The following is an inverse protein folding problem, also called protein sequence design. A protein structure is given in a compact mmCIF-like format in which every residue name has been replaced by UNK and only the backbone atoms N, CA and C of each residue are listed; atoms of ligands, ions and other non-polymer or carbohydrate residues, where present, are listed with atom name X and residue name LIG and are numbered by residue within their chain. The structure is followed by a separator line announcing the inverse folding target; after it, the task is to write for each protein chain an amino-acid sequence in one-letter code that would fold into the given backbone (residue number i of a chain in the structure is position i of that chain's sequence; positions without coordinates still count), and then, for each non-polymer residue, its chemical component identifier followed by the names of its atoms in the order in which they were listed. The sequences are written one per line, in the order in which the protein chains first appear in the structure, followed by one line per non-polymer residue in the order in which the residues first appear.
data_IF_078950956887
#
_entry.id   IF_078950956887
#
_cell.length_a   1.000
_cell.length_b   1.000
_cell.length_c   1.000
_cell.angle_alpha   90.00
_cell.angle_beta   90.00
_cell.angle_gamma   90.00
#
_symmetry.space_group_name_H-M   'P 1'
#
loop_
_entity.id
_entity.type
_entity.pdbx_description
1 polymer ?
#
# COMPACT_ATOMS: atom_id res chain seq x y z
N UNK A 1 24.14 11.42 -0.62
CA UNK A 1 23.18 10.27 -0.92
C UNK A 1 21.65 11.00 -1.31
N UNK A 2 21.39 10.92 -2.42
CA UNK A 2 19.66 11.23 -3.17
C UNK A 2 19.00 10.98 -2.27
N UNK A 3 18.50 9.20 -2.04
CA UNK A 3 17.71 9.27 -1.26
C UNK A 3 17.82 10.02 0.87
N UNK A 4 19.11 10.34 1.11
CA UNK A 4 18.80 11.03 2.85
C UNK A 4 18.37 12.14 2.36
N UNK A 5 19.12 12.92 1.44
CA UNK A 5 18.20 14.36 1.41
C UNK A 5 16.25 14.34 1.33
N UNK A 6 16.00 13.69 0.81
CA UNK A 6 14.51 13.33 0.63
C UNK A 6 14.31 12.63 1.68
N UNK A 7 14.60 11.31 2.62
CA UNK A 7 14.25 11.57 3.52
C UNK A 7 14.22 12.20 5.05
N UNK A 8 14.65 13.54 5.10
CA UNK A 8 14.38 14.21 6.02
C UNK A 8 13.00 14.96 6.11
N UNK A 9 11.99 14.56 4.66
CA UNK A 9 10.64 15.03 4.63
C UNK A 9 10.28 14.06 5.53
N UNK A 10 10.75 12.55 6.14
CA UNK A 10 10.10 12.08 7.26
C UNK A 10 10.53 12.68 8.78
N UNK A 11 11.33 13.21 8.97
CA UNK A 11 11.75 13.96 10.68
C UNK A 11 10.34 14.39 11.23
N UNK A 12 10.18 13.17 12.74
CA UNK A 12 9.49 13.38 13.52
C UNK A 12 7.56 13.23 12.59
N UNK A 13 7.67 12.54 11.60
CA UNK A 13 6.47 12.51 10.65
C UNK A 13 5.83 10.85 11.52
N UNK A 14 4.12 11.04 11.25
CA UNK A 14 3.60 9.30 11.64
C UNK A 14 3.63 9.01 10.21
N UNK A 15 3.78 7.74 9.92
CA UNK A 15 3.15 6.82 8.17
C UNK A 15 2.54 5.94 8.87
N UNK A 16 1.59 5.59 8.52
CA UNK A 16 0.31 4.58 8.57
C UNK A 16 1.02 3.64 7.20
N UNK A 17 1.50 2.39 7.57
CA UNK A 17 1.92 1.25 6.41
C UNK A 17 0.49 0.35 6.97
N UNK A 18 -0.17 0.19 5.55
CA UNK A 18 -1.14 -1.16 5.44
C UNK A 18 -0.67 -2.54 5.06
N UNK A 19 -0.41 -3.44 5.21
CA UNK A 19 -0.05 -4.46 4.54
C UNK A 19 1.62 -4.74 5.11
N UNK A 20 2.04 -4.07 6.06
CA UNK A 20 3.70 -3.92 6.36
C UNK A 20 3.76 -5.58 7.27
N UNK A 21 3.23 -6.66 7.15
CA UNK A 21 3.91 -7.72 7.54
C UNK A 21 3.59 -8.58 6.21
N UNK A 22 3.64 -8.35 4.93
CA UNK A 22 3.81 -8.73 3.85
C UNK A 22 5.47 -8.39 2.84
N UNK A 23 5.36 -9.01 1.97
CA UNK A 23 6.79 -8.99 1.45
C UNK A 23 7.56 -7.51 1.71
N UNK A 24 6.79 -6.51 0.63
CA UNK A 24 6.88 -5.17 0.56
C UNK A 24 7.06 -4.43 1.74
N UNK A 25 6.05 -4.90 2.99
CA UNK A 25 5.53 -4.18 3.95
C UNK A 25 7.00 -3.88 4.79
N UNK A 26 7.33 -5.26 4.91
CA UNK A 26 8.68 -5.76 5.93
C UNK A 26 9.88 -5.09 5.66
N UNK A 27 10.30 -4.60 4.06
CA UNK A 27 11.22 -4.12 3.30
C UNK A 27 11.18 -2.07 3.99
N UNK A 28 9.74 -2.31 3.89
CA UNK A 28 9.74 -0.49 4.27
C UNK A 28 9.58 -0.50 6.07
N UNK A 29 9.28 -1.36 6.54
CA UNK A 29 9.92 -1.08 7.65
C UNK A 29 10.94 -1.01 8.31
N UNK A 30 11.92 -1.85 7.54
CA UNK A 30 13.84 -2.05 8.08
C UNK A 30 13.63 -0.95 7.61
N UNK A 31 13.82 0.26 6.10
CA UNK A 31 14.41 1.30 5.89
C UNK A 31 13.66 2.56 6.65
N UNK A 32 12.14 2.25 7.13
CA UNK A 32 12.18 3.28 8.35
C UNK A 32 12.88 3.20 9.74
N UNK A 33 13.15 2.36 10.29
CA UNK A 33 14.13 1.66 11.42
C UNK A 33 15.39 1.96 11.11
N UNK A 34 15.64 1.68 10.24
CA UNK A 34 17.42 2.53 9.67
C UNK A 34 17.22 3.78 9.39
N UNK A 35 16.41 4.74 8.98
CA UNK A 35 16.31 5.99 8.67
C UNK A 35 16.20 6.49 9.86
N UNK A 36 15.68 6.33 10.74
CA UNK A 36 15.34 6.38 11.88
C UNK A 36 16.86 6.02 13.23
N UNK A 37 17.16 5.80 12.92
CA UNK A 37 18.91 5.44 13.24
C UNK A 37 20.29 6.49 12.78
N UNK A 38 19.73 6.50 11.37
CA UNK A 38 20.95 7.09 11.10
C UNK A 38 20.87 8.16 10.29
N UNK A 39 19.05 8.97 9.61
CA UNK A 39 19.04 9.92 8.89
C UNK A 39 18.26 10.74 9.50
N UNK A 40 17.40 10.66 10.28
CA UNK A 40 16.55 11.41 10.67
C UNK A 40 16.76 12.01 12.38
N UNK A 41 16.93 13.38 11.87
CA UNK A 41 17.01 14.36 13.02
C UNK A 41 15.66 13.67 14.35
N UNK A 42 14.05 13.51 13.96
CA UNK A 42 13.42 13.48 15.16
C UNK A 42 12.98 11.70 14.67
N UNK A 43 12.62 11.14 15.04
CA UNK A 43 12.34 9.64 14.46
C UNK A 43 10.61 9.88 14.24
N UNK A 44 10.91 9.37 12.89
CA UNK A 44 9.18 9.15 12.26
C UNK A 44 8.71 8.04 12.94
N UNK A 45 7.52 7.84 13.75
CA UNK A 45 6.43 7.05 14.09
C UNK A 45 6.08 6.09 12.73
N UNK A 46 6.01 4.88 13.14
CA UNK A 46 5.43 4.07 12.04
C UNK A 46 4.49 2.81 12.47
N UNK A 47 3.15 3.36 12.32
CA UNK A 47 1.80 2.67 12.56
C UNK A 47 1.23 1.17 11.38
N UNK A 48 1.72 -0.08 12.00
CA UNK A 48 1.72 -1.12 10.71
C UNK A 48 0.46 -1.50 10.57
N UNK A 49 -0.52 -1.67 10.19
CA UNK A 49 -1.65 -2.39 10.39
C UNK A 49 -1.99 -3.50 9.05
N UNK A 50 -2.15 -4.59 9.42
CA UNK A 50 -1.89 -6.06 9.11
C UNK A 50 -2.99 -6.98 9.50
N UNK A 51 -3.71 -7.78 8.99
CA UNK A 51 -4.67 -8.83 9.34
C UNK A 51 -3.94 -10.29 9.03
N UNK A 52 -2.78 -10.31 9.00
CA UNK A 52 -1.75 -11.87 8.78
C UNK A 52 -2.33 -12.53 7.64
N UNK A 53 -3.27 -12.50 7.02
CA UNK A 53 -4.08 -13.35 6.07
C UNK A 53 -3.14 -13.86 5.21
N UNK A 54 -1.98 -13.60 4.08
CA UNK A 54 -0.67 -13.37 3.65
C UNK A 54 0.77 -14.25 4.11
N UNK A 55 0.84 -13.42 5.54
CA UNK A 55 1.93 -13.78 6.14
C UNK A 55 1.45 -14.83 7.37
N UNK A 56 0.88 -15.18 7.54
CA UNK A 56 0.91 -15.74 8.36
C UNK A 56 0.98 -15.72 10.10
N UNK A 57 0.55 -16.50 10.84
CA UNK A 57 0.29 -15.80 12.34
C UNK A 57 1.78 -16.76 12.92
N UNK A 58 2.14 -17.91 12.34
CA UNK A 58 3.44 -18.99 13.30
C UNK A 58 4.46 -17.64 12.66
N UNK A 59 5.78 -17.58 13.68
CA UNK A 59 6.86 -17.07 13.68
C UNK A 59 7.02 -15.47 13.28
N UNK A 60 5.64 -14.64 13.37
CA UNK A 60 5.74 -13.87 12.60
C UNK A 60 6.26 -12.51 14.12
N UNK A 61 7.67 -12.62 14.07
CA UNK A 61 8.21 -11.72 15.27
C UNK A 61 7.74 -10.48 15.05
N UNK A 62 7.29 -9.13 15.58
CA UNK A 62 7.11 -7.67 15.42
C UNK A 62 7.98 -7.60 15.94
N UNK A 63 8.58 -6.72 14.94
CA UNK A 63 9.85 -5.83 15.45
C UNK A 63 9.75 -5.00 17.07
N UNK A 64 10.00 -5.31 17.59
CA UNK A 64 10.11 -4.01 18.89
C UNK A 64 11.01 -3.26 18.82
N UNK A 65 10.41 -2.02 18.42
CA UNK A 65 11.00 -1.01 18.05
C UNK A 65 10.52 0.21 18.50
N UNK A 66 11.61 1.15 19.20
CA UNK A 66 10.63 1.90 19.68
C UNK A 66 9.61 3.06 19.00
N UNK A 67 9.42 3.01 17.95
CA UNK A 67 8.90 4.01 17.40
C UNK A 67 7.93 3.22 16.22
N UNK A 68 7.81 1.72 16.04
CA UNK A 68 7.17 1.00 15.48
C UNK A 68 5.69 0.48 16.46
N UNK A 69 4.31 0.61 16.19
CA UNK A 69 3.36 0.08 16.31
C UNK A 69 2.91 -0.74 14.90
N UNK A 70 2.82 -2.32 16.03
CA UNK A 70 1.76 -2.81 14.91
C UNK A 70 0.25 -3.05 15.92
N UNK A 71 -0.57 -3.46 15.00
CA UNK A 71 -1.70 -3.37 15.12
C UNK A 71 -2.63 -4.49 14.08
N UNK A 72 -3.27 -5.59 14.48
CA UNK A 72 -3.64 -6.21 13.99
C UNK A 72 -5.24 -6.18 13.53
N UNK A 73 -5.39 -5.55 12.59
CA UNK A 73 -6.80 -5.17 11.86
C UNK A 73 -6.97 -5.53 10.36
N UNK A 74 -8.40 -5.95 9.81
CA UNK A 74 -8.56 -6.10 8.67
C UNK A 74 -9.04 -4.47 8.37
N UNK A 75 -7.98 -4.00 6.97
CA UNK A 75 -8.83 -2.80 6.33
C UNK A 75 -9.85 -2.94 5.52
N UNK A 76 -10.56 -4.17 5.47
CA UNK A 76 -12.20 -3.53 4.77
C UNK A 76 -13.07 -3.40 6.00
N UNK A 77 -12.24 -3.22 7.01
CA UNK A 77 -13.15 -2.73 8.15
C UNK A 77 -12.67 -0.99 8.24
N UNK A 78 -13.65 -0.28 8.83
CA UNK A 78 -13.43 0.65 9.35
C UNK A 78 -12.21 0.85 10.32
N UNK A 79 -11.17 1.93 9.94
CA UNK A 79 -10.15 2.36 11.22
C UNK A 79 -10.18 3.69 11.48
N UNK A 80 -10.09 3.63 13.13
CA UNK A 80 -10.13 5.12 13.37
C UNK A 80 -8.75 5.21 13.97
N UNK A 81 -8.13 6.21 13.61
CA UNK A 81 -6.92 7.08 14.57
C UNK A 81 -7.16 8.92 15.08
N UNK A 82 -6.75 8.67 15.90
CA UNK A 82 -7.16 9.97 16.94
C UNK A 82 -5.85 10.45 17.20
N UNK A 83 -4.92 10.13 16.78
CA UNK A 83 -2.92 11.07 16.63
C UNK A 83 -3.00 11.61 15.45
N UNK A 84 -2.15 12.86 15.45
CA UNK A 84 -1.77 13.27 14.02
C UNK A 84 -1.19 12.09 12.74
N UNK A 85 -1.40 12.07 11.75
CA UNK A 85 -1.11 11.36 10.62
C UNK A 85 -0.48 12.06 9.64
N UNK A 86 0.21 11.97 9.16
CA UNK A 86 1.38 12.75 7.64
C UNK A 86 1.13 11.86 6.19
N UNK A 87 1.21 10.58 6.71
CA UNK A 87 1.70 9.73 5.16
C UNK A 87 0.55 8.08 5.90
N UNK A 88 0.29 7.92 4.81
CA UNK A 88 -0.77 6.43 4.65
C UNK A 88 0.00 5.99 3.06
N UNK A 89 0.74 4.68 3.16
CA UNK A 89 0.85 3.81 2.61
C UNK A 89 0.12 2.90 2.33
N UNK A 90 -0.54 2.75 1.30
CA UNK A 90 -1.69 1.50 1.88
C UNK A 90 -1.40 0.72 0.68
N UNK A 91 -0.26 -0.79 0.79
CA UNK A 91 0.37 -1.54 0.41
C UNK A 91 -0.52 -2.90 0.86
N UNK A 92 -1.51 -2.88 1.82
CA UNK A 92 -2.64 -4.10 1.66
C UNK A 92 -2.85 -4.39 0.58
N UNK A 93 -2.70 -6.01 0.20
CA UNK A 93 -3.05 -6.49 -1.10
C UNK A 93 -2.79 -7.90 -1.10
N UNK A 94 -4.11 -8.86 -1.34
CA UNK A 94 -3.99 -10.34 -1.87
C UNK A 94 -2.73 -10.43 -3.50
N UNK A 95 -1.74 -10.22 -3.37
CA UNK A 95 -1.12 -10.09 -4.55
C UNK A 95 -0.47 -11.37 -4.98
N UNK A 96 -0.37 -12.46 -4.01
CA UNK A 96 0.11 -13.86 -5.00
C UNK A 96 -0.89 -14.64 -5.58
N UNK A 97 -0.74 -15.19 -6.64
CA UNK A 97 -1.78 -15.82 -7.36
C UNK A 97 -2.96 -17.12 -6.61
N UNK A 98 -1.83 -17.89 -5.65
CA UNK A 98 -2.51 -18.91 -4.56
C UNK A 98 -3.44 -18.11 -3.33
N UNK A 99 -3.16 -16.68 -3.12
CA UNK A 99 -4.00 -16.48 -2.17
C UNK A 99 -5.54 -15.64 -2.73
N UNK A 100 -5.40 -15.04 -4.12
CA UNK A 100 -6.03 -14.04 -4.34
C UNK A 100 -6.95 -15.48 -4.90
N UNK A 101 -6.68 -16.68 -5.47
CA UNK A 101 -7.81 -17.09 -6.07
C UNK A 101 -8.57 -18.40 -4.81
N UNK A 102 -7.51 -18.51 -3.95
CA UNK A 102 -8.76 -18.89 -2.60
C UNK A 102 -9.95 -17.70 -1.57
N UNK A 103 -9.07 -16.61 -1.79
CA UNK A 103 -9.78 -15.51 -0.87
C UNK A 103 -10.41 -14.30 -1.96
N UNK A 104 -10.83 -14.65 -3.40
CA UNK A 104 -11.23 -13.46 -4.61
C UNK A 104 -11.76 -12.25 -3.70
N UNK A 105 -12.72 -12.48 -3.12
CA UNK A 105 -13.93 -11.43 -2.68
C UNK A 105 -13.32 -10.73 -1.47
N UNK A 106 -12.20 -11.07 -0.84
CA UNK A 106 -10.99 -10.17 -0.09
C UNK A 106 -10.45 -9.91 -0.63
N UNK A 107 -9.65 -10.17 -1.51
CA UNK A 107 -8.62 -9.23 -3.01
C UNK A 107 -9.45 -8.10 -3.58
N UNK A 108 -10.95 -8.12 -3.61
CA UNK A 108 -11.48 -7.48 -4.10
C UNK A 108 -12.08 -6.00 -2.82
N UNK A 109 -12.33 -6.75 -1.97
CA UNK A 109 -13.11 -5.79 -1.20
C UNK A 109 -11.97 -4.75 -0.19
N UNK A 110 -10.42 -5.55 -0.39
CA UNK A 110 -9.40 -4.76 0.51
C UNK A 110 -9.38 -3.12 -0.91
N UNK A 111 -9.35 -3.86 -2.17
CA UNK A 111 -9.24 -2.35 -2.89
C UNK A 111 -10.39 -1.60 -3.17
N UNK A 112 -11.58 -2.20 -2.68
CA UNK A 112 -12.75 -0.72 -2.60
C UNK A 112 -12.99 -0.57 -1.34
N UNK A 113 -13.29 -1.27 -0.36
CA UNK A 113 -13.73 -0.77 1.65
C UNK A 113 -12.47 -0.20 1.86
N UNK A 114 -11.28 -1.29 1.84
CA UNK A 114 -10.17 -1.51 2.23
C UNK A 114 -9.26 0.23 2.10
N UNK A 115 -9.37 0.15 0.89
CA UNK A 115 -8.68 1.39 -0.24
C UNK A 115 -9.56 2.68 -0.03
N UNK A 116 -10.90 2.50 0.67
CA UNK A 116 -12.09 4.15 0.73
C UNK A 116 -11.94 4.56 1.99
N UNK A 117 -11.51 3.18 3.00
CA UNK A 117 -11.32 3.47 4.38
C UNK A 117 -9.88 4.27 4.74
N UNK A 118 -8.85 3.97 4.53
CA UNK A 118 -7.60 4.10 4.35
C UNK A 118 -7.16 5.94 3.48
N UNK A 119 -8.30 6.16 2.25
CA UNK A 119 -8.26 7.58 1.49
C UNK A 119 -8.85 8.11 2.18
N UNK A 120 -10.39 7.70 3.27
CA UNK A 120 -11.09 8.85 4.45
C UNK A 120 -10.26 9.38 5.34
N UNK A 121 -9.22 7.71 6.03
CA UNK A 121 -8.74 8.16 7.14
C UNK A 121 -7.64 9.66 6.79
N UNK A 122 -6.76 9.33 5.65
CA UNK A 122 -6.04 10.46 4.74
C UNK A 122 -6.66 11.96 4.64
N UNK A 123 -7.39 11.57 4.27
CA UNK A 123 -8.45 12.83 3.91
C UNK A 123 -8.62 13.74 5.45
N UNK A 124 -9.17 13.21 6.31
CA UNK A 124 -9.27 13.56 7.43
C UNK A 124 -8.04 14.19 8.23
N UNK A 125 -7.41 13.61 7.92
CA UNK A 125 -6.12 13.80 8.16
C UNK A 125 -5.35 14.65 7.89
N UNK A 126 -5.32 15.29 6.37
CA UNK A 126 -4.89 15.83 5.61
C UNK A 126 -3.38 14.99 4.68
N UNK A 127 -3.40 14.14 5.46
CA UNK A 127 -2.17 13.16 5.06
C UNK A 127 -2.09 12.87 3.73
N UNK A 128 -0.86 12.44 3.01
CA UNK A 128 -0.15 11.71 1.86
C UNK A 128 -0.38 10.64 1.55
N UNK A 129 -1.83 10.31 1.33
CA UNK A 129 -1.81 8.94 0.39
C UNK A 129 -1.20 8.43 -0.63
N UNK A 130 -0.89 6.87 -0.49
CA UNK A 130 0.13 6.26 -1.50
C UNK A 130 -0.45 5.54 -1.65
N UNK A 131 -1.07 4.66 -2.87
CA UNK A 131 -2.13 3.11 -3.36
C UNK A 131 -0.46 2.88 -3.96
N UNK A 132 -0.37 1.21 -3.59
CA UNK A 132 0.17 0.25 -4.47
C UNK A 132 -0.79 -0.90 -4.91
N UNK A 133 -0.28 -0.05 -6.24
CA UNK A 133 -1.22 -0.46 -7.57
C UNK A 133 -0.04 -1.95 -8.10
N UNK A 134 -0.23 -2.02 -9.21
CA UNK A 134 0.43 -3.33 -9.83
C UNK A 134 0.28 -2.73 -11.51
N UNK A 135 1.34 -3.93 -12.23
CA UNK A 135 1.52 -3.44 -13.35
C UNK A 135 0.75 -4.27 -14.07
N UNK A 136 -0.05 -5.09 -13.35
CA UNK A 136 -1.43 -6.06 -13.99
C UNK A 136 -2.43 -5.05 -14.27
N UNK A 137 -2.73 -3.59 -13.88
CA UNK A 137 -4.00 -3.03 -14.92
C UNK A 137 -3.55 -2.61 -16.35
N UNK A 138 -2.10 -3.23 -16.21
CA UNK A 138 -2.02 -3.27 -18.29
C UNK A 138 -2.54 -4.58 -18.55
N UNK A 139 -2.91 -5.21 -17.86
CA UNK A 139 -3.64 -7.24 -18.73
C UNK A 139 -2.32 -7.55 -19.38
N UNK A 140 -2.96 -7.71 -20.94
CA UNK A 140 -2.05 -8.41 -21.40
C UNK A 140 -1.90 -7.54 -22.95
N UNK A 141 -0.70 -6.54 -23.02
CA UNK A 141 -1.00 -5.39 -23.74
C UNK A 141 -0.62 -6.04 -25.18
N UNK A 142 -0.75 -5.46 -26.15
CA UNK A 142 0.05 -5.18 -27.49
C UNK A 142 1.48 -4.85 -27.77
N UNK A 143 1.83 -6.30 -28.05
CA UNK A 143 3.25 -5.86 -28.63
C UNK A 143 3.78 -4.77 -28.60
N UNK A 144 3.49 -3.96 -29.63
CA UNK A 144 3.36 -2.45 -29.86
C UNK A 144 3.22 -1.44 -28.66
N UNK A 145 3.08 -2.15 -27.95
CA UNK A 145 3.46 -1.04 -25.92
C UNK A 145 3.82 -1.40 -25.51
N UNK A 146 4.76 -2.05 -25.30
CA UNK A 146 5.74 -2.97 -24.90
C UNK A 146 7.25 -2.03 -25.09
N UNK A 147 7.59 -1.22 -24.29
CA UNK A 147 7.49 -1.06 -22.82
C UNK A 147 6.35 -0.16 -22.29
N UNK A 148 5.39 -0.29 -21.76
CA UNK A 148 4.09 0.15 -21.44
C UNK A 148 4.34 1.59 -20.91
N UNK A 149 3.99 2.77 -21.52
CA UNK A 149 3.91 3.91 -21.13
C UNK A 149 2.75 3.91 -19.51
N UNK A 150 2.88 4.59 -18.92
CA UNK A 150 1.95 5.30 -17.49
C UNK A 150 0.92 5.33 -18.16
N UNK A 151 0.46 6.02 -19.76
CA UNK A 151 -0.54 6.54 -20.17
C UNK A 151 -1.63 5.62 -20.71
N UNK A 152 -0.87 4.18 -21.34
CA UNK A 152 -1.39 3.24 -21.42
C UNK A 152 -3.00 2.66 -20.43
N UNK A 153 -3.46 2.46 -21.20
CA UNK A 153 -5.22 2.07 -20.55
C UNK A 153 -5.25 0.78 -20.35
N UNK A 154 -4.65 -0.19 -20.80
CA UNK A 154 -4.47 -1.70 -20.25
C UNK A 154 -5.20 -2.42 -21.26
N UNK A 155 -4.90 -3.66 -21.31
CA UNK A 155 -5.93 -4.89 -22.11
C UNK A 155 -6.09 -5.82 -21.16
N UNK A 156 -7.03 -5.59 -19.90
CA UNK A 156 -7.69 -6.33 -19.54
C UNK A 156 -9.50 -6.72 -19.35
N UNK A 157 -9.25 -7.90 -18.82
CA UNK A 157 -10.52 -9.06 -18.96
C UNK A 157 -10.97 -9.32 -17.56
N UNK A 158 -12.74 -8.62 -17.21
CA UNK A 158 -13.44 -8.45 -15.94
C UNK A 158 -13.81 -9.78 -15.68
N UNK A 159 -13.16 -11.19 -16.53
CA UNK A 159 -13.90 -12.30 -16.49
C UNK A 159 -12.17 -13.52 -16.13
N UNK A 160 -12.25 -14.66 -15.62
CA UNK A 160 -11.26 -15.06 -15.15
C UNK A 160 -10.78 -15.34 -13.88
N UNK A 161 -9.81 -16.33 -13.83
CA UNK A 161 -9.03 -16.72 -12.28
C UNK A 161 -8.36 -15.35 -11.73
N UNK A 162 -7.77 -14.49 -12.46
CA UNK A 162 -6.89 -13.59 -12.32
C UNK A 162 -7.82 -11.54 -11.89
N UNK A 163 -9.31 -11.86 -12.58
CA UNK A 163 -9.96 -10.88 -12.59
C UNK A 163 -10.01 -10.19 -11.05
N UNK A 164 -10.58 -10.91 -10.38
CA UNK A 164 -10.28 -9.84 -8.92
C UNK A 164 -9.04 -9.18 -8.38
N UNK A 165 -8.04 -9.54 -9.30
CA UNK A 165 -6.77 -8.86 -8.55
C UNK A 165 -6.53 -7.77 -9.49
N UNK A 166 -6.73 -8.25 -10.57
CA UNK A 166 -6.40 -7.13 -11.80
C UNK A 166 -7.52 -5.87 -11.61
N UNK A 167 -8.85 -5.98 -11.41
CA UNK A 167 -10.31 -5.20 -11.21
C UNK A 167 -9.79 -4.47 -10.01
N UNK A 168 -8.97 -5.70 -8.89
CA UNK A 168 -8.91 -4.45 -7.61
C UNK A 168 -8.17 -3.71 -7.91
N UNK A 169 -6.77 -3.99 -8.67
CA UNK A 169 -5.93 -2.52 -8.81
C UNK A 169 -6.46 -1.43 -9.31
N UNK A 170 -7.18 -1.71 -10.58
CA UNK A 170 -7.46 -0.11 -11.65
C UNK A 170 -8.86 0.30 -10.42
N UNK A 171 -9.77 -0.51 -9.83
CA UNK A 171 -10.32 0.31 -9.21
C UNK A 171 -9.95 1.15 -7.77
N UNK A 172 -9.16 0.61 -7.01
CA UNK A 172 -8.45 1.45 -6.32
C UNK A 172 -7.34 2.45 -7.09
N UNK A 173 -7.00 2.63 -8.04
CA UNK A 173 -6.29 3.60 -9.01
C UNK A 173 -7.31 4.59 -8.99
N UNK A 174 -8.90 4.09 -9.56
CA UNK A 174 -9.99 5.05 -9.72
C UNK A 174 -10.19 6.01 -8.30
N UNK A 175 -10.28 4.64 -7.57
CA UNK A 175 -10.48 5.81 -6.03
C UNK A 175 -9.51 6.57 -5.34
N UNK A 176 -7.81 6.90 -5.67
CA UNK A 176 -7.22 7.59 -5.47
C UNK A 176 -7.61 8.40 -6.85
N UNK A 177 -7.94 8.96 -7.74
CA UNK A 177 -8.57 9.54 -8.52
C UNK A 177 -9.48 10.51 -8.46
N UNK A 178 -10.47 9.99 -7.73
CA UNK A 178 -11.60 10.70 -7.12
C UNK A 178 -11.35 11.28 -5.85
N UNK A 179 -10.67 10.76 -5.12
CA UNK A 179 -10.55 11.38 -4.15
C UNK A 179 -9.09 12.51 -4.23
N UNK A 180 -8.07 12.35 -4.91
CA UNK A 180 -7.62 13.79 -5.70
C UNK A 180 -8.68 14.72 -6.04
N UNK A 181 -9.26 14.02 -6.98
CA UNK A 181 -10.15 15.24 -7.87
C UNK A 181 -10.95 16.10 -7.76
N UNK A 182 -11.63 15.38 -6.33
CA UNK A 182 -12.81 15.62 -5.75
C UNK A 182 -13.07 15.72 -4.63
N UNK A 183 -12.10 15.39 -3.90
CA UNK A 183 -12.21 15.83 -2.42
C UNK A 183 -10.54 16.76 -1.97
N UNK A 184 -10.10 16.69 -2.91
CA UNK A 184 -8.53 17.51 -2.49
C UNK A 184 -7.47 16.60 -1.84
N UNK A 185 -7.74 15.44 -1.47
CA UNK A 185 -6.69 14.45 -0.91
C UNK A 185 -5.46 14.31 -1.31
N UNK A 186 -4.41 14.58 -1.10
CA UNK A 186 -2.67 14.33 -2.15
C UNK A 186 -2.70 12.88 -2.28
N UNK A 187 -3.03 12.40 -3.36
CA UNK A 187 -2.60 10.86 -3.71
C UNK A 187 -1.85 10.82 -4.52
N UNK A 188 -0.67 9.55 -4.44
CA UNK A 188 0.16 8.99 -5.83
C UNK A 188 -0.22 7.37 -5.43
N UNK A 189 0.27 7.18 -6.87
CA UNK A 189 0.23 5.65 -7.27
C UNK A 189 1.40 5.02 -7.68
N UNK A 190 1.91 4.12 -7.43
CA UNK A 190 3.01 3.21 -7.47
C UNK A 190 2.03 2.14 -8.08
N UNK A 191 3.14 1.34 -9.97
CA UNK A 191 2.80 0.40 -10.16
C UNK A 191 3.88 -0.48 -10.24
N UNK A 192 4.28 -1.35 -9.57
CA UNK A 192 5.37 -2.17 -9.02
C UNK A 192 4.92 -3.59 -10.62
N UNK A 193 6.28 -3.34 -10.61
CA UNK A 193 6.33 -4.68 -11.88
C UNK A 193 6.48 -6.21 -10.87
N UNK A 194 7.16 -6.79 -11.44
CA UNK A 194 7.58 -8.61 -10.71
C UNK A 194 8.28 -8.02 -9.73
N UNK A 195 8.65 -8.14 -8.56
CA UNK A 195 9.56 -7.77 -7.46
C UNK A 195 10.06 -8.99 -6.75
N UNK A 196 11.50 -8.80 -6.78
CA UNK A 196 11.78 -10.56 -5.89
C UNK A 196 12.93 -10.17 -4.91
N UNK A 197 13.40 -10.46 -4.15
CA UNK A 197 14.25 -10.17 -2.95
C UNK A 197 14.20 -11.47 -2.19
N UNK A 198 15.29 -11.27 -0.93
CA UNK A 198 15.53 -12.24 0.01
C UNK A 198 14.14 -12.58 1.35
#
# INVERSE_FOLDING_TARGET
DRLATLAHKFSGKTILLTGGRGFLGRYFTEVFVRLNETVLEEPAKLVILDNLITAGKEGVTVPDFDNVTFIEHNVIEPFEWDKPLDYVIHAAGIASPYYYRAYPLEALDVAISGTRHMLNLANDHGAHFTFFSSSEIYGDPDIKHVPMAESYRGNVSCQGPRACYDESKRVGETLCYIYHNYQGTKTNTIRPFNVFGP
#
